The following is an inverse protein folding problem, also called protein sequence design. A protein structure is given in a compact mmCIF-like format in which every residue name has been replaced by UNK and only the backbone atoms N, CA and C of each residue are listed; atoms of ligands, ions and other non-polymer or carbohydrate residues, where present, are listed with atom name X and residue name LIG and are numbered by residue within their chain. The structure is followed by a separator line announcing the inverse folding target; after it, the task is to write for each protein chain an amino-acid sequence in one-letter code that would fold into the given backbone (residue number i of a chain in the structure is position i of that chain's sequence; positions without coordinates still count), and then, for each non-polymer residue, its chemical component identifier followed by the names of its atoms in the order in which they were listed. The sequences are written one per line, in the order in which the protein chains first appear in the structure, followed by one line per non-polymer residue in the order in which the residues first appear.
data_IF_293488478252
#
_entry.id   IF_293488478252
#
_cell.length_a   1.000
_cell.length_b   1.000
_cell.length_c   1.000
_cell.angle_alpha   90.00
_cell.angle_beta   90.00
_cell.angle_gamma   90.00
#
_symmetry.space_group_name_H-M   'P 1'
#
loop_
_entity.id
_entity.type
_entity.pdbx_description
1 polymer ?
#
# COMPACT_ATOMS: atom_id res chain seq x y z
N UNK A 1 -7.53 15.06 0.76
CA UNK A 1 -7.75 16.84 1.03
C UNK A 1 -7.01 17.81 1.28
N UNK A 2 -6.04 17.52 2.33
CA UNK A 2 -4.80 18.49 2.77
C UNK A 2 -4.56 19.24 1.18
N UNK A 3 -3.77 18.00 0.81
CA UNK A 3 -2.72 18.62 -0.39
C UNK A 3 -3.63 18.79 -1.22
N UNK A 4 -4.61 18.91 -1.54
CA UNK A 4 -5.77 19.74 -2.58
C UNK A 4 -6.00 21.03 -2.10
N UNK A 5 -5.90 21.39 -0.97
CA UNK A 5 -6.17 22.56 -0.53
C UNK A 5 -5.01 23.53 -0.45
N UNK A 6 -3.75 22.92 -0.03
CA UNK A 6 -2.75 23.53 -0.74
C UNK A 6 -2.33 23.94 -0.98
N UNK A 7 -2.14 22.86 -2.74
CA UNK A 7 -1.73 22.82 -3.46
C UNK A 7 -2.68 24.14 -4.72
N UNK A 8 -4.15 24.69 -4.27
CA UNK A 8 -4.90 25.79 -4.47
C UNK A 8 -4.36 26.72 -3.65
N UNK A 9 -3.67 26.80 -2.89
CA UNK A 9 -3.39 28.11 -1.85
C UNK A 9 -1.83 28.64 -2.01
N UNK A 10 -1.05 27.24 -2.72
CA UNK A 10 0.41 27.46 -2.55
C UNK A 10 0.43 26.33 -4.06
N UNK A 11 0.29 27.13 -5.38
CA UNK A 11 0.55 26.54 -6.61
C UNK A 11 1.88 25.78 -6.77
N UNK A 12 3.16 26.38 -6.08
CA UNK A 12 4.35 25.90 -6.23
C UNK A 12 4.80 24.67 -5.14
N UNK A 13 3.61 24.38 -3.79
CA UNK A 13 4.37 23.31 -2.91
C UNK A 13 4.33 21.72 -3.92
N UNK A 14 5.03 21.43 -2.93
CA UNK A 14 5.44 19.99 -3.63
C UNK A 14 4.48 18.89 -2.80
N UNK A 15 3.69 18.04 -3.85
CA UNK A 15 2.89 17.50 -3.52
C UNK A 15 3.27 15.80 -4.32
N UNK A 16 2.81 15.03 -3.59
CA UNK A 16 2.58 13.11 -4.30
C UNK A 16 1.76 13.29 -5.52
N UNK A 17 1.65 12.48 -6.11
CA UNK A 17 0.58 12.83 -7.18
C UNK A 17 0.19 13.55 -8.32
N UNK A 18 0.24 13.23 -9.41
CA UNK A 18 0.20 14.15 -10.84
C UNK A 18 -0.69 14.59 -11.21
N UNK A 19 -1.75 13.86 -11.23
CA UNK A 19 -3.02 14.47 -11.42
C UNK A 19 -4.18 14.92 -10.03
N UNK A 20 -4.21 14.23 -8.80
CA UNK A 20 -4.32 14.21 -7.85
C UNK A 20 -3.77 14.13 -6.58
N UNK A 21 -3.33 15.37 -5.74
CA UNK A 21 -2.31 15.38 -5.21
C UNK A 21 -2.83 15.13 -3.82
N UNK A 22 -1.79 14.11 -3.11
CA UNK A 22 -1.70 13.61 -1.93
C UNK A 22 -0.18 13.80 -0.79
N UNK A 23 -0.90 13.28 0.17
CA UNK A 23 0.27 13.20 1.03
C UNK A 23 0.84 11.87 1.53
N UNK A 24 1.73 12.02 1.99
CA UNK A 24 2.07 10.21 2.40
C UNK A 24 1.52 10.18 3.81
N UNK A 25 0.70 9.06 4.44
CA UNK A 25 0.47 8.81 5.72
C UNK A 25 1.70 8.86 6.53
N UNK A 26 1.77 9.37 7.43
CA UNK A 26 2.23 9.95 8.83
C UNK A 26 4.05 10.00 8.28
N UNK A 27 4.79 8.90 8.98
CA UNK A 27 6.23 8.81 8.83
C UNK A 27 6.77 8.39 7.60
N UNK A 28 5.94 7.28 7.20
CA UNK A 28 6.15 6.67 6.02
C UNK A 28 6.85 7.46 5.05
N UNK A 29 7.21 6.48 4.13
CA UNK A 29 8.29 6.70 2.83
C UNK A 29 7.45 6.92 1.78
N UNK A 30 7.44 8.12 0.79
CA UNK A 30 6.67 7.94 -0.23
C UNK A 30 6.29 6.35 -1.43
N UNK A 31 5.00 6.66 -1.38
CA UNK A 31 4.73 5.20 -2.03
C UNK A 31 5.49 4.73 -3.08
N UNK A 32 6.01 5.34 -4.12
CA UNK A 32 6.88 5.12 -5.53
C UNK A 32 8.51 4.85 -4.78
N UNK A 33 8.68 5.08 -3.32
CA UNK A 33 10.54 5.46 -3.13
C UNK A 33 11.27 3.63 -3.18
N UNK A 34 10.82 2.44 -2.99
CA UNK A 34 11.35 1.45 -3.06
C UNK A 34 10.27 0.51 -3.17
N UNK A 35 10.74 -0.90 -3.84
CA UNK A 35 10.43 -2.20 -3.86
C UNK A 35 10.67 -2.95 -2.82
N UNK A 36 12.05 -2.62 -2.49
CA UNK A 36 12.70 -3.39 -1.49
C UNK A 36 12.35 -3.04 0.19
N UNK A 37 11.47 -4.50 0.67
CA UNK A 37 11.05 -4.62 2.23
C UNK A 37 12.44 -4.27 2.91
N UNK A 38 12.70 -4.58 3.10
CA UNK A 38 14.52 -4.38 4.12
C UNK A 38 14.86 -3.15 4.37
N UNK A 39 14.63 -2.01 3.13
CA UNK A 39 15.55 -0.96 2.84
C UNK A 39 14.23 -0.08 3.87
N UNK A 40 12.77 -0.06 3.76
CA UNK A 40 11.57 0.38 4.25
C UNK A 40 12.34 0.22 5.63
N UNK A 41 11.94 -1.23 6.55
CA UNK A 41 12.52 -1.47 7.87
C UNK A 41 13.25 -0.75 8.09
N UNK A 42 14.73 -0.79 7.83
CA UNK A 42 15.90 -0.03 7.70
C UNK A 42 15.30 1.36 8.08
N UNK A 43 15.38 2.30 7.19
CA UNK A 43 15.07 3.88 7.29
C UNK A 43 13.95 3.60 8.18
N UNK A 44 12.50 2.96 8.57
CA UNK A 44 11.51 2.75 9.33
C UNK A 44 11.63 2.54 11.02
N UNK A 45 12.75 1.73 11.14
CA UNK A 45 12.69 1.28 12.14
C UNK A 45 13.24 2.23 13.88
N UNK A 46 13.35 3.54 13.66
CA UNK A 46 13.99 4.40 14.63
C UNK A 46 12.74 5.04 14.78
N UNK A 47 12.31 5.90 13.71
CA UNK A 47 10.92 6.31 14.18
C UNK A 47 9.31 5.68 14.24
N UNK A 48 9.27 4.55 13.73
CA UNK A 48 8.08 4.01 14.47
C UNK A 48 8.29 3.54 15.98
N UNK A 49 9.35 3.40 16.16
CA UNK A 49 9.65 3.02 18.17
C UNK A 49 9.10 4.52 18.91
N UNK A 50 9.30 6.12 18.09
CA UNK A 50 8.59 6.95 19.09
C UNK A 50 7.30 7.30 18.89
N UNK A 51 6.27 6.77 18.24
CA UNK A 51 5.20 6.13 18.07
C UNK A 51 4.44 5.75 19.31
N UNK A 52 3.91 6.31 20.47
CA UNK A 52 3.06 5.66 21.24
C UNK A 52 1.57 5.57 21.72
N UNK A 53 0.91 6.43 20.24
CA UNK A 53 -0.37 5.67 20.38
C UNK A 53 -0.89 5.29 19.31
N UNK A 54 -0.10 4.39 19.06
CA UNK A 54 -0.18 3.37 17.16
C UNK A 54 0.57 3.91 16.36
N UNK A 55 1.26 2.82 15.36
CA UNK A 55 1.94 3.44 14.45
C UNK A 55 1.70 1.75 13.43
N UNK A 56 1.97 1.92 12.28
CA UNK A 56 1.67 0.85 11.16
C UNK A 56 3.08 0.77 10.14
N UNK A 57 3.65 -0.21 9.77
CA UNK A 57 4.19 -0.25 8.72
C UNK A 57 3.69 -1.03 7.70
N UNK A 58 2.93 -0.65 6.69
CA UNK A 58 2.39 -1.18 5.71
C UNK A 58 3.37 -1.79 4.47
N UNK A 59 3.42 -3.65 4.40
CA UNK A 59 3.86 -4.07 3.13
C UNK A 59 2.60 -4.36 2.33
N UNK A 60 2.54 -3.65 1.25
CA UNK A 60 1.96 -3.46 0.08
C UNK A 60 2.41 -4.26 -1.10
N UNK A 61 1.47 -5.56 -1.57
CA UNK A 61 2.48 -6.92 -2.44
C UNK A 61 1.23 -6.81 -3.58
N UNK A 62 1.64 -6.53 -5.13
CA UNK A 62 1.05 -7.12 -6.04
C UNK A 62 -0.22 -8.15 -5.95
N UNK A 63 0.52 -9.33 -5.23
CA UNK A 63 -0.15 -10.43 -5.02
C UNK A 63 0.35 -11.08 -3.56
N UNK A 64 -1.14 -12.03 -3.52
CA UNK A 64 -0.61 -13.28 -2.07
C UNK A 64 1.35 -13.94 -2.61
N UNK A 65 2.01 -13.40 -1.74
CA UNK A 65 2.96 -14.38 -1.27
C UNK A 65 3.01 -15.52 -1.69
N UNK A 66 4.64 -16.24 -1.89
CA UNK A 66 4.29 -17.67 -1.36
C UNK A 66 4.86 -17.64 0.04
N UNK A 67 3.92 -19.15 0.53
CA UNK A 67 3.88 -19.39 1.38
C UNK A 67 4.89 -19.91 2.50
N UNK A 68 5.97 -20.09 1.52
CA UNK A 68 7.51 -20.61 2.28
C UNK A 68 8.03 -19.02 2.68
N UNK A 69 7.98 -18.22 1.73
CA UNK A 69 8.51 -16.67 1.77
C UNK A 69 7.74 -15.98 3.07
N UNK A 70 7.11 -16.00 3.27
CA UNK A 70 6.42 -15.18 3.89
C UNK A 70 6.44 -15.10 5.71
N UNK A 71 6.94 -16.34 5.92
CA UNK A 71 7.22 -16.47 7.76
C UNK A 71 8.60 -16.14 8.14
N UNK A 72 9.44 -16.73 6.74
CA UNK A 72 10.50 -16.16 7.04
C UNK A 72 11.08 -14.32 6.89
N UNK A 73 10.49 -14.20 5.85
CA UNK A 73 10.15 -12.54 6.10
C UNK A 73 9.46 -11.81 7.41
N UNK A 74 8.48 -12.37 7.88
CA UNK A 74 7.95 -11.88 9.02
C UNK A 74 8.69 -12.58 10.31
N UNK A 75 9.28 -12.89 10.33
CA UNK A 75 10.40 -13.62 11.65
C UNK A 75 11.51 -13.13 11.66
N UNK A 76 12.42 -13.05 10.47
CA UNK A 76 13.29 -11.85 9.39
C UNK A 76 13.01 -10.11 10.45
N UNK A 77 11.59 -9.52 10.05
CA UNK A 77 11.25 -8.31 9.81
C UNK A 77 11.43 -8.15 11.39
N UNK A 78 10.72 -8.72 12.25
CA UNK A 78 10.54 -8.83 13.78
C UNK A 78 11.96 -9.06 15.17
N UNK A 79 12.55 -9.98 14.24
CA UNK A 79 13.57 -10.08 14.74
C UNK A 79 15.00 -9.33 14.31
N UNK A 80 14.79 -8.80 13.31
CA UNK A 80 16.32 -7.85 13.62
C UNK A 80 15.63 -6.37 13.41
N UNK A 81 14.38 -5.82 13.34
CA UNK A 81 13.83 -4.49 13.65
C UNK A 81 12.79 -4.03 14.43
N UNK A 82 12.19 -3.10 15.58
CA UNK A 82 11.87 -3.09 17.08
C UNK A 82 11.06 -2.46 16.03
N UNK A 83 10.01 -3.14 15.00
CA UNK A 83 9.21 -2.50 14.66
C UNK A 83 7.88 -2.77 15.41
N UNK A 84 6.83 -1.99 15.89
CA UNK A 84 5.60 -2.93 16.88
C UNK A 84 4.59 -3.32 16.10
N UNK A 85 4.31 -2.95 14.82
CA UNK A 85 2.92 -3.17 14.22
C UNK A 85 3.71 -3.15 12.80
N UNK A 86 3.47 -4.46 11.72
CA UNK A 86 3.67 -4.83 10.38
C UNK A 86 2.09 -5.09 10.12
N UNK A 87 2.17 -5.07 8.74
CA UNK A 87 0.69 -5.53 8.14
C UNK A 87 1.49 -5.83 6.78
N UNK A 88 0.73 -6.90 6.38
CA UNK A 88 1.27 -7.47 4.42
C UNK A 88 -0.27 -7.38 4.18
N UNK A 89 -0.23 -7.36 3.19
CA UNK A 89 -1.26 -6.91 2.24
C UNK A 89 -1.28 -6.70 0.24
N UNK A 90 -1.45 -8.20 0.20
CA UNK A 90 -1.81 -8.60 -1.43
C UNK A 90 -3.01 -7.88 -1.80
N UNK A 91 -2.53 -7.70 -2.83
CA UNK A 91 -3.60 -6.97 -3.75
C UNK A 91 -4.27 -8.23 -4.50
N UNK A 92 -5.63 -8.63 -4.34
CA UNK A 92 -6.37 -9.78 -5.00
C UNK A 92 -7.66 -8.88 -5.82
N UNK A 93 -8.39 -9.98 -6.85
CA UNK A 93 -9.38 -9.46 -7.31
C UNK A 93 -10.75 -10.20 -7.47
N UNK A 94 -11.81 -9.46 -7.14
CA UNK A 94 -13.02 -10.53 -7.14
C UNK A 94 -13.80 -10.35 -8.39
N UNK A 95 -13.92 -11.17 -9.38
CA UNK A 95 -15.22 -11.90 -10.15
C UNK A 95 -16.05 -12.02 -9.73
N UNK A 96 -17.39 -11.91 -10.35
CA UNK A 96 -18.64 -12.19 -10.02
C UNK A 96 -18.93 -13.45 -10.55
N UNK A 97 -18.25 -14.28 -11.37
CA UNK A 97 -18.42 -15.56 -11.94
C UNK A 97 -17.66 -16.47 -11.45
N UNK A 98 -16.31 -15.85 -11.01
CA UNK A 98 -15.10 -17.09 -11.12
C UNK A 98 -15.08 -16.83 -9.28
N UNK A 99 -15.40 -15.67 -8.64
CA UNK A 99 -14.60 -15.69 -6.94
C UNK A 99 -13.37 -14.86 -7.38
N UNK A 100 -12.58 -15.72 -6.31
CA UNK A 100 -11.00 -15.14 -5.81
C UNK A 100 -10.14 -15.09 -6.77
N UNK A 101 -9.43 -14.05 -7.30
CA UNK A 101 -8.32 -13.84 -8.49
C UNK A 101 -7.19 -13.67 -7.61
N UNK A 102 -6.03 -14.22 -8.11
CA UNK A 102 -5.05 -13.82 -7.22
C UNK A 102 -4.22 -12.08 -8.00
N UNK A 103 -3.83 -11.37 -7.35
CA UNK A 103 -3.20 -10.37 -8.23
C UNK A 103 -4.44 -9.29 -8.75
N UNK A 104 -3.90 -8.27 -9.76
CA UNK A 104 -4.73 -7.14 -9.91
C UNK A 104 -5.07 -7.59 -11.13
N UNK A 105 -6.84 -7.34 -11.39
CA UNK A 105 -7.34 -7.65 -12.19
C UNK A 105 -8.45 -6.94 -12.50
N UNK A 106 -8.54 -5.95 -13.05
CA UNK A 106 -9.99 -4.99 -13.43
C UNK A 106 -10.82 -5.79 -14.31
N UNK A 107 -10.61 -6.63 -15.07
CA UNK A 107 -11.03 -7.31 -15.77
C UNK A 107 -10.95 -9.24 -15.72
N UNK A 108 -11.70 -10.21 -15.66
CA UNK A 108 -11.81 -11.51 -14.99
C UNK A 108 -10.80 -11.92 -16.46
N UNK A 109 -9.57 -12.50 -15.93
CA UNK A 109 -8.87 -13.19 -17.27
C UNK A 109 -9.38 -14.52 -17.91
N UNK A 110 -10.76 -14.94 -17.24
CA UNK A 110 -10.87 -16.15 -17.82
C UNK A 110 -12.30 -16.03 -18.27
N UNK A 111 -13.38 -15.12 -17.75
CA UNK A 111 -14.48 -14.68 -18.47
C UNK A 111 -14.92 -12.70 -19.51
N UNK A 112 -13.44 -12.51 -19.02
CA UNK A 112 -13.55 -10.75 -19.59
C UNK A 112 -14.76 -9.99 -18.70
N UNK A 113 -15.28 -10.46 -17.45
CA UNK A 113 -16.70 -9.63 -17.03
C UNK A 113 -15.73 -8.85 -15.77
N UNK A 114 -15.92 -7.41 -15.91
CA UNK A 114 -15.67 -6.62 -14.85
C UNK A 114 -15.18 -6.96 -13.55
N UNK A 115 -14.03 -6.95 -13.03
CA UNK A 115 -14.05 -7.43 -10.59
C UNK A 115 -13.40 -6.89 -10.28
N UNK A 116 -13.61 -6.60 -9.30
CA UNK A 116 -13.65 -5.92 -8.20
C UNK A 116 -12.08 -5.73 -7.55
N UNK A 117 -11.28 -4.80 -7.70
CA UNK A 117 -9.93 -5.15 -7.19
C UNK A 117 -9.63 -5.06 -5.43
N UNK A 118 -9.35 -5.42 -4.95
CA UNK A 118 -9.50 -5.12 -3.80
C UNK A 118 -7.75 -5.01 -2.98
N UNK A 119 -7.35 -4.23 -1.90
CA UNK A 119 -6.59 -3.81 -1.35
C UNK A 119 -7.06 -2.78 -0.02
N UNK A 120 -5.67 -2.77 0.87
CA UNK A 120 -6.06 -2.71 1.70
C UNK A 120 -5.69 -0.47 2.01
N UNK A 121 -6.70 0.10 1.77
CA UNK A 121 -6.88 1.48 1.85
C UNK A 121 -5.56 2.49 2.60
N UNK A 122 -5.54 2.24 3.93
CA UNK A 122 -4.93 2.49 5.41
C UNK A 122 -4.90 1.55 6.29
N UNK A 123 -6.19 0.90 6.73
CA UNK A 123 -6.67 0.17 8.22
C UNK A 123 -7.13 -1.20 7.46
N UNK A 124 -8.20 -0.93 6.58
CA UNK A 124 -9.47 -2.29 5.70
C UNK A 124 -9.04 -2.18 4.23
N UNK A 125 -9.44 -3.05 4.02
CA UNK A 125 -9.88 -3.86 2.70
C UNK A 125 -10.85 -3.12 1.79
N UNK A 126 -10.66 -2.55 1.11
CA UNK A 126 -12.13 -2.01 0.15
C UNK A 126 -11.55 -2.43 -1.26
N UNK A 127 -12.24 -2.47 -2.74
CA UNK A 127 -12.41 -1.94 -3.56
C UNK A 127 -11.32 -0.79 -4.37
N UNK A 128 -10.31 -0.69 -4.77
CA UNK A 128 -10.32 0.13 -4.92
C UNK A 128 -11.05 1.34 -5.99
N UNK A 129 -11.82 0.48 -7.19
CA UNK A 129 -12.59 1.64 -7.92
C UNK A 129 -13.58 2.59 -6.95
N UNK A 130 -13.98 2.05 -5.57
CA UNK A 130 -14.49 2.65 -4.23
C UNK A 130 -13.52 3.62 -3.77
N UNK A 131 -12.35 4.03 -3.94
CA UNK A 131 -11.81 4.86 -3.25
C UNK A 131 -11.84 6.17 -3.70
N UNK A 132 -11.51 7.14 -2.86
CA UNK A 132 -11.06 8.68 -3.42
C UNK A 132 -10.39 8.76 -4.31
N UNK A 133 -10.22 10.12 -4.89
CA UNK A 133 -9.52 10.19 -5.95
C UNK A 133 -7.93 10.11 -5.78
N UNK A 134 -7.32 10.78 -4.38
CA UNK A 134 -6.71 10.82 -3.88
C UNK A 134 -5.82 9.68 -3.45
N UNK A 135 -6.33 8.85 -3.24
CA UNK A 135 -6.18 7.20 -2.89
C UNK A 135 -6.07 6.38 -3.91
N UNK A 136 -6.72 6.69 -4.76
CA UNK A 136 -6.92 6.43 -6.32
C UNK A 136 -5.20 6.11 -7.11
N UNK A 137 -4.74 7.65 -7.25
CA UNK A 137 -3.71 7.85 -7.46
C UNK A 137 -2.46 7.60 -6.31
N UNK A 138 -2.76 7.24 -5.49
CA UNK A 138 -1.63 6.58 -4.08
C UNK A 138 -1.34 5.18 -4.87
N UNK A 139 -2.48 4.90 -4.91
CA UNK A 139 -2.30 3.51 -5.53
C UNK A 139 -1.66 3.05 -7.23
N UNK A 140 -2.09 3.58 -7.29
CA UNK A 140 -1.16 3.73 -9.34
C UNK A 140 0.24 4.14 -9.08
N UNK A 141 0.26 5.46 -8.15
CA UNK A 141 2.25 5.96 -7.54
C UNK A 141 2.79 4.46 -6.58
N UNK A 142 2.21 4.02 -6.37
CA UNK A 142 2.64 2.36 -5.45
C UNK A 142 3.54 1.38 -5.76
N UNK A 143 5.01 1.69 -5.70
CA UNK A 143 5.74 0.65 -5.61
C UNK A 143 4.96 -0.60 -4.91
N UNK A 144 4.87 -1.78 -5.48
CA UNK A 144 4.72 -2.92 -4.45
C UNK A 144 6.01 -3.88 -4.13
N UNK A 145 5.77 -4.25 -3.02
CA UNK A 145 7.31 -4.84 -2.53
C UNK A 145 7.42 -5.98 -2.88
N UNK A 146 8.74 -6.94 -3.20
CA UNK A 146 8.72 -8.12 -3.84
C UNK A 146 9.55 -8.62 -2.57
N UNK A 147 8.73 -9.62 -2.26
CA UNK A 147 8.82 -10.49 -0.86
C UNK A 147 9.35 -12.22 -1.22
#
# INVERSE_FOLDING_TARGET
RLAKHDKRRFPDIITSGENEPYYTNSTLLPVGYTDDPFEVLEHQKDLQTLYTGGTVVHMFLGESPNEDTLPEFIRKAFETYPIPYLTITPTFSVCPNHGYLKGEYFNCPICNAPSEVYSRVVGYYRPVQRWNAGKKEEFKDRLEYVL
#
